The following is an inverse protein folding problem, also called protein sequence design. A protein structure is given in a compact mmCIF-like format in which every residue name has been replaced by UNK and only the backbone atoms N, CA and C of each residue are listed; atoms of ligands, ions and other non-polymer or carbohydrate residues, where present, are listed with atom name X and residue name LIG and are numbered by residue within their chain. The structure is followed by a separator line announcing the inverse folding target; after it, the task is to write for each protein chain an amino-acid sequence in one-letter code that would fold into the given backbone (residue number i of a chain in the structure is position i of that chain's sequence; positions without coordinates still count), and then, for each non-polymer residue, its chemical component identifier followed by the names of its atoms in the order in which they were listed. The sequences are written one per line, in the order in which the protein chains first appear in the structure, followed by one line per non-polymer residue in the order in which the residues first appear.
data_IF_795549933660
#
_entry.id   IF_795549933660
#
_cell.length_a   1.000
_cell.length_b   1.000
_cell.length_c   1.000
_cell.angle_alpha   90.00
_cell.angle_beta   90.00
_cell.angle_gamma   90.00
#
_symmetry.space_group_name_H-M   'P 1'
#
loop_
_entity.id
_entity.type
_entity.pdbx_description
1 polymer ?
#
# COMPACT_ATOMS: atom_id res chain seq x y z
N UNK A 1 -7.04 -14.33 -19.09
CA UNK A 1 -8.22 -13.34 -18.55
C UNK A 1 -7.47 -11.82 -18.44
N UNK A 2 -6.89 -10.92 -19.46
CA UNK A 2 -6.40 -9.01 -19.80
C UNK A 2 -7.36 -8.81 -18.94
N UNK A 3 -6.96 -8.33 -17.46
CA UNK A 3 -7.82 -7.09 -16.61
C UNK A 3 -6.36 -6.75 -15.96
N UNK A 4 -6.87 -5.34 -15.70
CA UNK A 4 -5.78 -4.63 -14.76
C UNK A 4 -5.56 -5.26 -13.72
N UNK A 5 -7.01 -5.84 -12.58
CA UNK A 5 -6.69 -6.01 -11.57
C UNK A 5 -6.30 -7.62 -11.28
N UNK A 6 -5.86 -7.99 -12.38
CA UNK A 6 -5.22 -9.75 -12.48
C UNK A 6 -3.44 -9.12 -12.44
N UNK A 7 -2.95 -7.95 -13.23
CA UNK A 7 -1.94 -7.40 -13.50
C UNK A 7 -1.71 -6.62 -12.28
N UNK A 8 -2.64 -6.07 -11.27
CA UNK A 8 -1.62 -5.52 -10.45
C UNK A 8 -1.67 -6.81 -9.17
N UNK A 9 -2.75 -7.37 -9.20
CA UNK A 9 -2.20 -8.42 -7.88
C UNK A 9 -1.40 -8.97 -7.64
N UNK A 10 -0.95 -9.57 -9.31
CA UNK A 10 0.65 -10.26 -10.13
C UNK A 10 1.75 -9.62 -9.83
N UNK A 11 1.28 -8.42 -10.04
CA UNK A 11 3.07 -7.28 -9.69
C UNK A 11 2.96 -7.27 -7.95
N UNK A 12 2.15 -7.38 -7.38
CA UNK A 12 1.72 -6.91 -5.85
C UNK A 12 2.10 -8.09 -4.85
N UNK A 13 1.98 -9.50 -5.67
CA UNK A 13 2.21 -10.99 -4.97
C UNK A 13 4.07 -10.70 -5.99
N UNK A 14 4.26 -10.62 -6.82
CA UNK A 14 5.65 -10.46 -7.13
C UNK A 14 6.85 -9.57 -6.55
N UNK A 15 6.17 -8.52 -5.79
CA UNK A 15 7.06 -7.41 -5.21
C UNK A 15 6.96 -7.71 -3.51
N UNK A 16 6.15 -8.36 -3.15
CA UNK A 16 6.07 -8.96 -1.74
C UNK A 16 7.47 -10.47 -2.12
N UNK A 17 7.62 -11.08 -2.92
CA UNK A 17 8.63 -11.65 -2.98
C UNK A 17 9.64 -11.27 -3.53
N UNK A 18 9.76 -9.97 -3.39
CA UNK A 18 11.07 -8.90 -4.30
C UNK A 18 11.78 -9.92 -5.58
N UNK A 19 10.28 -9.69 -6.49
CA UNK A 19 10.98 -10.20 -7.81
C UNK A 19 9.61 -9.48 -9.12
N UNK A 20 9.67 -8.29 -8.57
CA UNK A 20 8.63 -7.62 -9.56
C UNK A 20 9.91 -7.17 -10.67
N UNK A 21 11.01 -6.56 -10.44
CA UNK A 21 11.49 -6.32 -11.77
C UNK A 21 11.81 -7.39 -12.41
N UNK A 22 12.21 -8.88 -12.29
CA UNK A 22 12.63 -10.06 -12.89
C UNK A 22 10.88 -10.16 -13.94
N UNK A 23 9.86 -10.02 -12.62
CA UNK A 23 8.30 -10.98 -13.60
C UNK A 23 7.69 -9.87 -14.17
N UNK A 24 7.96 -8.46 -14.49
CA UNK A 24 6.97 -7.12 -14.96
C UNK A 24 6.86 -7.63 -15.93
N UNK A 25 7.50 -8.22 -16.93
CA UNK A 25 7.13 -8.56 -18.81
C UNK A 25 6.65 -9.39 -18.40
N UNK A 26 6.81 -10.81 -17.30
CA UNK A 26 6.38 -12.23 -17.68
C UNK A 26 4.68 -12.32 -18.50
N UNK A 27 3.95 -11.19 -18.37
CA UNK A 27 2.54 -11.22 -18.58
C UNK A 27 1.68 -9.81 -19.01
N UNK A 28 0.56 -9.98 -19.30
CA UNK A 28 0.10 -8.08 -20.02
C UNK A 28 0.07 -7.18 -18.84
N UNK A 29 0.84 -6.19 -19.32
CA UNK A 29 0.75 -5.13 -18.61
C UNK A 29 0.20 -3.82 -18.95
N UNK A 30 -1.32 -3.43 -18.77
CA UNK A 30 -1.60 -2.64 -18.76
C UNK A 30 -1.26 -0.92 -18.51
N UNK A 31 -0.19 -0.61 -18.98
CA UNK A 31 0.84 0.22 -18.72
C UNK A 31 0.76 0.77 -17.13
N UNK A 32 1.02 1.49 -16.52
CA UNK A 32 0.87 1.88 -15.11
C UNK A 32 0.13 0.95 -14.19
N UNK A 33 -1.08 0.91 -14.36
CA UNK A 33 -2.46 0.72 -13.98
C UNK A 33 -1.95 -0.86 -13.49
N UNK A 34 -1.55 -1.60 -13.96
CA UNK A 34 -0.66 -3.27 -13.43
C UNK A 34 0.32 -2.67 -12.81
N UNK A 35 0.42 -1.62 -11.87
CA UNK A 35 1.48 -1.34 -10.61
C UNK A 35 0.33 -0.47 -9.83
N UNK A 36 -0.74 0.57 -9.91
CA UNK A 36 -1.39 1.28 -9.62
C UNK A 36 -2.66 1.57 -9.77
N UNK A 37 -3.62 1.45 -9.05
CA UNK A 37 -5.00 1.51 -9.33
C UNK A 37 -4.95 2.99 -8.58
N UNK A 38 -6.15 3.16 -9.73
CA UNK A 38 -6.34 4.44 -9.49
C UNK A 38 -7.21 5.06 -8.38
N UNK A 39 -7.19 5.87 -7.88
CA UNK A 39 -8.39 6.53 -6.36
C UNK A 39 -8.78 7.87 -7.21
N UNK A 40 -9.83 7.63 -7.64
CA UNK A 40 -10.60 8.65 -8.41
C UNK A 40 -12.21 8.67 -7.69
N UNK A 41 -12.86 9.54 -7.95
CA UNK A 41 -14.42 9.40 -7.83
C UNK A 41 -14.85 8.38 -8.85
N UNK A 42 -14.70 8.37 -10.03
CA UNK A 42 -15.80 8.21 -11.40
C UNK A 42 -14.89 6.50 -11.17
N UNK A 43 -13.95 6.07 -10.26
CA UNK A 43 -13.39 4.74 -10.79
C UNK A 43 -14.39 3.97 -9.48
N UNK A 44 -14.89 2.37 -9.38
CA UNK A 44 -15.57 1.66 -8.93
C UNK A 44 -14.69 1.42 -7.27
N UNK A 45 -15.95 1.21 -6.08
CA UNK A 45 -15.18 1.60 -4.99
C UNK A 45 -14.50 0.28 -5.04
N UNK A 46 -14.33 -0.99 -5.54
CA UNK A 46 -14.17 -2.28 -5.52
C UNK A 46 -12.59 -1.97 -6.16
N UNK A 47 -12.25 -0.65 -6.94
CA UNK A 47 -11.49 -0.12 -7.39
C UNK A 47 -10.20 1.21 -6.51
N UNK A 48 -10.77 1.45 -5.69
CA UNK A 48 -10.26 2.92 -4.57
C UNK A 48 -10.41 1.77 -3.75
N UNK A 49 -10.77 1.15 -3.12
CA UNK A 49 -10.60 -0.19 -2.34
C UNK A 49 -9.57 -0.90 -2.41
N UNK A 50 -9.09 -1.67 -3.54
CA UNK A 50 -7.76 -2.67 -3.73
C UNK A 50 -6.85 -1.29 -4.02
N UNK A 51 -6.65 -0.29 -4.39
CA UNK A 51 -5.47 0.73 -4.30
C UNK A 51 -4.70 0.69 -3.04
N UNK A 52 -5.09 0.44 -2.36
CA UNK A 52 -4.67 1.23 -0.94
C UNK A 52 -3.93 -0.73 -0.21
N UNK A 53 -3.85 -1.90 -0.96
CA UNK A 53 -3.22 -2.61 -0.94
C UNK A 53 -1.58 -2.46 -1.24
N UNK A 54 -1.56 -1.41 -2.38
CA UNK A 54 0.32 -1.64 -2.40
C UNK A 54 0.82 0.02 -1.64
N UNK A 55 -0.19 1.03 -1.37
CA UNK A 55 0.12 1.87 -1.01
C UNK A 55 0.43 1.17 0.47
N UNK A 56 -0.22 0.46 1.36
CA UNK A 56 -0.26 -0.02 2.70
C UNK A 56 1.23 -1.06 2.48
N UNK A 57 1.41 -1.68 1.67
CA UNK A 57 2.87 -2.46 1.37
C UNK A 57 3.96 -1.56 1.42
N UNK A 58 3.90 -0.29 1.02
CA UNK A 58 5.04 0.40 0.54
C UNK A 58 5.24 1.12 1.51
N UNK A 59 4.31 1.63 2.55
CA UNK A 59 4.42 2.01 3.66
C UNK A 59 3.69 3.31 3.75
N UNK A 60 3.42 3.71 2.43
CA UNK A 60 2.25 4.69 2.49
C UNK A 60 1.01 5.14 3.49
N UNK A 61 1.11 5.19 4.66
CA UNK A 61 0.03 4.89 5.49
C UNK A 61 -1.67 6.17 4.96
N UNK A 62 -0.94 6.82 4.89
CA UNK A 62 -1.62 8.18 4.54
C UNK A 62 -2.50 7.70 3.12
N UNK A 63 -1.64 7.84 2.47
CA UNK A 63 -2.36 6.82 0.96
C UNK A 63 -3.22 5.71 0.69
N UNK A 64 -2.72 4.43 1.83
CA UNK A 64 -3.87 3.67 2.02
C UNK A 64 -4.88 3.66 2.90
N UNK A 65 -4.83 5.07 3.73
CA UNK A 65 -6.12 5.46 4.37
C UNK A 65 -7.06 6.29 3.79
N UNK A 66 -6.41 7.31 2.94
CA UNK A 66 -6.93 8.10 2.03
C UNK A 66 -7.78 6.78 1.19
N UNK A 67 -7.24 5.75 0.53
CA UNK A 67 -8.10 4.73 -0.40
C UNK A 67 -9.15 3.91 0.61
N UNK A 68 -8.52 3.40 2.08
CA UNK A 68 -9.29 2.65 2.66
C UNK A 68 -10.91 3.37 2.76
N UNK A 69 -10.38 4.51 3.38
CA UNK A 69 -11.99 5.18 3.66
C UNK A 69 -12.69 5.90 2.42
N UNK A 70 -11.96 6.19 1.26
CA UNK A 70 -13.12 6.22 -0.46
C UNK A 70 -13.72 5.09 -0.64
N UNK A 71 -13.04 4.50 -0.47
CA UNK A 71 -13.49 2.89 -0.63
C UNK A 71 -14.44 2.29 -0.06
N UNK A 72 -14.61 2.81 1.26
CA UNK A 72 -15.66 2.69 2.22
C UNK A 72 -17.11 3.43 2.11
N UNK A 73 -16.89 5.08 1.53
CA UNK A 73 -17.66 5.83 1.94
C UNK A 73 -18.82 5.69 0.05
N UNK A 74 -17.93 5.08 -1.25
CA UNK A 74 -18.28 4.45 -2.12
C UNK A 74 -19.10 3.39 -2.25
N UNK A 75 -18.56 2.07 -1.52
CA UNK A 75 -18.92 0.98 -1.16
C UNK A 75 -20.83 1.09 -0.63
N UNK A 76 -21.45 -0.22 -1.40
CA UNK A 76 -23.02 -0.45 -0.89
C UNK A 76 -22.95 -0.09 0.55
N UNK A 77 -23.87 0.84 1.23
CA UNK A 77 -24.02 0.83 2.47
C UNK A 77 -23.00 1.12 3.43
N UNK A 78 -22.29 1.93 2.73
CA UNK A 78 -20.93 3.03 3.35
C UNK A 78 -20.10 1.68 4.63
N UNK A 79 -19.95 0.35 4.77
CA UNK A 79 -19.81 -0.48 5.28
C UNK A 79 -19.01 -1.75 4.72
N UNK A 80 -17.72 -1.56 4.73
CA UNK A 80 -16.89 -2.74 4.13
C UNK A 80 -15.67 -3.43 5.25
N UNK A 81 -16.07 -4.43 6.20
CA UNK A 81 -15.37 -5.20 7.29
C UNK A 81 -13.85 -5.30 6.72
N UNK A 82 -13.86 -5.08 5.24
CA UNK A 82 -12.32 -5.21 5.08
C UNK A 82 -11.39 -3.82 4.93
N UNK A 83 -12.49 -3.00 4.48
CA UNK A 83 -11.85 -1.40 4.91
C UNK A 83 -11.42 -0.99 6.48
N UNK A 84 -12.87 -1.50 7.22
CA UNK A 84 -12.67 -1.52 8.38
C UNK A 84 -11.52 -1.92 9.11
N UNK A 85 -11.21 -3.01 9.02
CA UNK A 85 -9.95 -3.87 8.89
C UNK A 85 -8.72 -3.16 8.90
N UNK A 86 -8.46 -2.69 7.64
CA UNK A 86 -7.52 -2.10 7.29
C UNK A 86 -7.30 -0.13 7.64
N UNK A 87 -7.88 0.31 8.13
CA UNK A 87 -7.92 1.52 8.89
C UNK A 87 -7.89 0.78 10.31
N UNK A 88 -8.32 -0.44 10.83
CA UNK A 88 -7.56 -0.67 12.02
C UNK A 88 -5.59 -1.21 12.32
N UNK A 89 -5.47 -2.00 10.48
CA UNK A 89 -4.00 -1.87 10.70
C UNK A 89 -3.46 -0.46 10.26
N UNK A 90 -3.87 0.42 10.16
CA UNK A 90 -3.18 1.61 9.52
C UNK A 90 -3.03 2.21 10.93
N UNK A 91 -3.83 2.33 11.75
CA UNK A 91 -3.83 2.55 13.02
C UNK A 91 -2.76 2.45 14.45
N UNK A 92 -3.20 0.89 14.37
CA UNK A 92 -1.70 0.42 14.96
C UNK A 92 -0.21 0.28 14.32
N UNK A 93 -0.70 0.86 13.08
CA UNK A 93 1.31 0.86 12.56
C UNK A 93 1.61 2.39 12.83
N UNK A 94 0.33 3.64 13.04
CA UNK A 94 0.78 4.87 13.38
C UNK A 94 1.12 4.86 14.95
N UNK A 95 0.62 3.63 15.54
CA UNK A 95 0.58 4.15 16.60
C UNK A 95 -0.44 4.51 17.69
N UNK A 96 -1.67 5.26 16.58
CA UNK A 96 -2.91 5.76 17.37
C UNK A 96 -3.84 4.00 18.07
N UNK A 97 -3.56 3.74 18.95
CA UNK A 97 -4.19 2.62 19.69
C UNK A 97 -5.88 3.24 20.03
N UNK A 98 -6.20 4.36 20.10
CA UNK A 98 -7.66 4.83 20.19
C UNK A 98 -8.39 4.59 19.22
N UNK A 99 -7.33 5.32 17.73
CA UNK A 99 -8.29 4.69 16.70
C UNK A 99 -8.60 3.21 16.68
N UNK A 100 -7.66 2.91 16.55
CA UNK A 100 -7.32 1.53 16.32
C UNK A 100 -8.44 0.73 16.66
N UNK A 101 -8.39 0.86 18.14
CA UNK A 101 -9.51 0.49 18.96
C UNK A 101 -11.28 0.65 19.12
N UNK A 102 -11.00 1.36 18.53
CA UNK A 102 -12.90 1.60 17.78
C UNK A 102 -12.65 1.12 16.49
N UNK A 103 -12.16 0.80 15.15
CA UNK A 103 -12.28 -0.46 14.45
C UNK A 103 -12.49 -1.66 14.79
N UNK A 104 -10.89 -1.97 16.36
CA UNK A 104 -11.17 -3.10 16.08
C UNK A 104 -12.59 -3.74 17.04
N UNK A 105 -12.93 -3.05 17.85
CA UNK A 105 -14.15 -3.19 18.72
C UNK A 105 -15.30 -3.51 17.61
N UNK A 106 -15.67 -2.52 16.29
CA UNK A 106 -16.43 -2.93 15.16
C UNK A 106 -15.84 -4.72 14.74
N UNK A 107 -14.66 -4.87 14.03
CA UNK A 107 -14.41 -6.36 14.12
C UNK A 107 -14.93 -7.20 14.70
N UNK A 108 -14.92 -6.99 15.91
CA UNK A 108 -15.12 -7.86 16.97
C UNK A 108 -16.76 -8.43 16.66
N UNK A 109 -17.56 -7.65 16.34
CA UNK A 109 -19.01 -7.93 16.12
C UNK A 109 -19.22 -8.54 14.72
N UNK A 110 -18.00 -8.82 13.97
CA UNK A 110 -18.25 -9.59 12.65
C UNK A 110 -17.45 -10.84 12.65
N UNK A 111 -18.10 -11.79 11.99
CA UNK A 111 -18.15 -13.49 12.45
C UNK A 111 -16.81 -13.59 11.84
N UNK A 112 -16.41 -13.03 10.93
CA UNK A 112 -15.17 -13.18 9.74
C UNK A 112 -14.18 -12.73 10.32
N UNK A 113 -13.92 -11.46 11.30
CA UNK A 113 -13.06 -10.94 11.69
C UNK A 113 -12.59 -10.68 13.42
N UNK A 114 -13.78 -11.74 14.07
CA UNK A 114 -13.53 -11.35 15.25
C UNK A 114 -12.48 -12.13 16.38
N UNK A 115 -11.70 -13.14 15.73
CA UNK A 115 -10.37 -13.57 16.16
C UNK A 115 -9.50 -12.95 15.69
N UNK A 116 -9.54 -12.37 14.58
CA UNK A 116 -8.12 -11.36 14.02
C UNK A 116 -8.45 -10.09 14.99
N UNK A 117 -9.27 -9.65 15.12
CA UNK A 117 -9.13 -8.18 16.06
C UNK A 117 -8.90 -8.82 17.60
N UNK A 118 -9.18 -9.70 17.99
CA UNK A 118 -8.56 -9.74 19.43
C UNK A 118 -7.08 -10.19 19.54
N UNK A 119 -6.63 -11.12 18.14
CA UNK A 119 -5.37 -10.74 18.70
C UNK A 119 -4.53 -9.21 18.73
N UNK A 120 -5.30 -8.52 18.17
CA UNK A 120 -4.17 -7.31 17.99
C UNK A 120 -5.11 -6.01 18.44
N UNK A 121 -5.88 -6.47 20.09
CA UNK A 121 -6.00 -5.62 20.88
C UNK A 121 -4.74 -5.04 21.54
N UNK A 122 -4.24 -3.46 21.71
CA UNK A 122 -3.06 -3.19 22.11
C UNK A 122 -3.32 -3.67 23.75
N UNK A 123 -1.82 -4.22 24.19
CA UNK A 123 -1.39 -5.00 25.34
C UNK A 123 -2.10 -6.39 25.34
N UNK A 124 -2.76 -7.01 24.32
CA UNK A 124 -3.23 -8.14 24.03
C UNK A 124 -2.41 -9.10 22.66
N UNK A 125 -1.65 -7.93 22.01
CA UNK A 125 -0.95 -8.60 21.14
C UNK A 125 0.20 -9.87 21.05
N UNK A 126 -0.36 -11.00 20.26
CA UNK A 126 0.76 -12.09 19.97
C UNK A 126 2.38 -11.42 19.40
N UNK A 127 3.30 -12.38 19.81
CA UNK A 127 4.51 -11.79 19.62
C UNK A 127 4.37 -11.38 17.73
N UNK A 128 3.63 -12.63 17.35
CA UNK A 128 3.53 -12.36 15.59
C UNK A 128 3.38 -11.16 15.13
N UNK A 129 2.53 -10.81 16.32
CA UNK A 129 1.89 -9.22 15.44
C UNK A 129 2.23 -8.31 16.24
N UNK A 130 3.44 -8.19 16.80
CA UNK A 130 4.52 -7.27 17.39
C UNK A 130 5.30 -7.07 16.39
N UNK A 131 6.21 -8.32 15.89
CA UNK A 131 6.62 -8.39 14.69
C UNK A 131 6.53 -7.88 13.19
N UNK A 132 5.33 -8.34 13.44
CA UNK A 132 4.51 -7.43 12.05
C UNK A 132 4.13 -6.13 12.11
N UNK A 133 4.22 -5.37 12.91
CA UNK A 133 4.03 -3.87 13.25
C UNK A 133 5.31 -3.78 13.68
N UNK A 134 6.37 -4.09 14.06
CA UNK A 134 7.53 -3.64 14.11
C UNK A 134 7.91 -3.56 12.50
N UNK A 135 7.98 -4.30 11.66
CA UNK A 135 8.50 -4.48 10.30
C UNK A 135 7.48 -3.75 9.51
N UNK A 136 6.38 -3.31 10.39
CA UNK A 136 5.07 -2.50 8.91
C UNK A 136 6.14 -0.47 9.30
N UNK A 137 6.65 -0.85 10.51
CA UNK A 137 6.69 0.95 11.63
C UNK A 137 8.17 1.10 10.54
N UNK A 138 9.09 0.34 10.05
CA UNK A 138 10.31 0.47 9.40
C UNK A 138 10.23 0.88 8.09
N UNK A 139 9.22 0.97 7.72
CA UNK A 139 8.44 1.59 6.98
C UNK A 139 7.80 2.37 6.29
N UNK A 140 7.76 2.98 7.53
CA UNK A 140 6.89 4.69 7.62
C UNK A 140 8.19 5.66 7.18
N UNK A 141 7.40 6.48 6.67
CA UNK A 141 8.34 8.00 5.84
C UNK A 141 8.70 8.47 7.67
N UNK A 142 9.94 9.17 7.56
CA UNK A 142 10.09 9.91 8.74
C UNK A 142 9.42 11.49 9.27
N UNK A 143 8.67 11.61 8.15
CA UNK A 143 7.90 13.07 7.82
C UNK A 143 6.37 12.42 6.87
N UNK A 144 5.00 13.13 7.21
CA UNK A 144 4.27 13.02 6.86
C UNK A 144 3.87 14.10 6.14
N UNK A 145 3.59 14.12 4.62
CA UNK A 145 3.75 15.20 3.67
C UNK A 145 1.89 14.85 3.28
N UNK A 146 1.20 16.12 2.90
CA UNK A 146 0.39 15.70 2.68
C UNK A 146 0.48 15.65 0.73
N UNK A 147 0.19 14.75 -0.05
CA UNK A 147 0.30 14.37 -1.36
C UNK A 147 -0.66 14.59 -2.08
N UNK A 148 -0.63 14.66 -3.53
CA UNK A 148 -1.25 14.40 -4.36
C UNK A 148 -1.70 13.28 -4.85
N UNK A 149 -2.35 12.16 -4.74
CA UNK A 149 -1.92 10.43 -5.58
C UNK A 149 -2.20 10.76 -6.99
N UNK A 150 -2.17 11.82 -7.57
CA UNK A 150 -2.35 12.10 -9.08
C UNK A 150 -0.83 11.59 -9.49
N UNK A 151 0.38 12.22 -8.79
CA UNK A 151 1.69 12.30 -8.92
C UNK A 151 2.04 10.92 -7.87
N UNK A 152 2.36 10.07 -8.67
CA UNK A 152 2.82 8.63 -8.19
C UNK A 152 4.20 8.69 -8.01
N UNK A 153 5.06 8.94 -8.92
CA UNK A 153 6.45 9.09 -8.95
C UNK A 153 6.94 9.89 -7.71
N UNK A 154 6.20 10.98 -7.43
CA UNK A 154 7.01 12.07 -6.81
C UNK A 154 6.86 11.34 -4.99
N UNK A 155 5.42 10.79 -5.20
CA UNK A 155 4.76 10.00 -3.53
C UNK A 155 5.98 9.11 -3.57
N UNK A 156 6.32 8.08 -4.84
CA UNK A 156 7.46 6.82 -4.29
C UNK A 156 9.03 8.12 -4.05
N UNK A 157 9.58 8.73 -4.68
CA UNK A 157 10.48 9.26 -4.38
C UNK A 157 10.38 10.21 -3.32
N UNK A 158 9.09 10.57 -2.86
CA UNK A 158 8.83 11.04 -1.20
C UNK A 158 9.66 9.55 -0.19
N UNK A 159 8.85 8.60 -0.42
CA UNK A 159 8.73 7.66 0.38
C UNK A 159 10.87 7.35 0.47
N UNK A 160 11.36 7.02 -0.69
CA UNK A 160 12.82 6.55 -1.04
C UNK A 160 13.47 7.76 -0.11
N UNK A 161 13.39 9.41 -0.27
CA UNK A 161 14.16 10.28 0.42
C UNK A 161 14.07 10.11 2.29
N UNK A 162 12.77 9.78 2.32
CA UNK A 162 13.05 9.33 4.01
C UNK A 162 13.04 8.34 4.33
N UNK A 163 13.46 6.96 3.93
CA UNK A 163 12.94 5.33 4.22
C UNK A 163 14.16 5.20 2.25
N UNK A 164 15.25 5.45 2.64
CA UNK A 164 16.23 4.69 1.48
C UNK A 164 16.18 3.26 1.30
N UNK A 165 16.41 2.50 2.23
CA UNK A 165 16.05 0.96 2.61
C UNK A 165 15.09 0.50 2.17
N UNK A 166 13.80 1.62 1.81
CA UNK A 166 12.67 0.75 1.30
C UNK A 166 12.56 0.01 -0.36
N UNK A 167 13.42 -1.04 -0.45
CA UNK A 167 13.29 -1.61 -1.48
C UNK A 167 12.48 -1.71 -2.46
N UNK A 168 11.33 -2.03 -1.94
CA UNK A 168 9.76 -2.11 -2.23
C UNK A 168 9.96 -0.85 -3.31
N UNK A 169 9.76 0.22 -2.34
CA UNK A 169 9.46 1.45 -2.96
C UNK A 169 10.37 2.00 -4.28
N UNK A 170 11.42 1.40 -4.13
CA UNK A 170 12.57 1.22 -5.55
C UNK A 170 12.09 0.79 -6.81
N UNK A 171 12.02 -0.68 -6.11
CA UNK A 171 11.43 -2.08 -7.39
C UNK A 171 10.02 -1.21 -8.22
N UNK A 172 9.33 -0.50 -7.37
CA UNK A 172 7.83 -0.08 -8.06
C UNK A 172 8.21 1.44 -8.42
N UNK A 173 9.14 2.22 -8.33
CA UNK A 173 9.36 3.36 -8.97
C UNK A 173 9.94 3.12 -10.58
N UNK A 174 11.13 2.11 -10.15
CA UNK A 174 11.62 1.92 -11.68
C UNK A 174 10.76 1.33 -12.51
N UNK A 175 9.53 0.07 -11.82
CA UNK A 175 9.11 -0.84 -12.73
C UNK A 175 7.80 0.44 -12.97
N UNK A 176 7.51 1.93 -12.54
CA UNK A 176 6.90 2.10 -13.20
C UNK A 176 7.43 3.15 -14.42
N UNK A 177 8.49 3.86 -14.31
CA UNK A 177 9.07 4.47 -15.12
C UNK A 177 9.09 3.69 -16.49
N UNK A 178 9.64 2.82 -16.51
CA UNK A 178 9.35 1.40 -17.34
C UNK A 178 8.27 1.03 -18.25
N UNK A 179 6.71 1.01 -17.38
CA UNK A 179 6.01 0.80 -18.06
C UNK A 179 5.33 1.88 -18.46
N UNK A 180 5.67 3.24 -18.07
CA UNK A 180 5.36 4.41 -18.63
C UNK A 180 6.29 5.12 -19.97
N UNK A 181 6.98 3.78 -20.66
CA UNK A 181 7.92 3.98 -21.18
C UNK A 181 9.30 5.38 -21.24
N UNK A 182 9.55 6.16 -20.02
CA UNK A 182 10.15 7.35 -19.48
C UNK A 182 11.38 6.33 -19.11
N UNK A 183 12.03 6.50 -20.09
CA UNK A 183 13.44 5.86 -20.16
C UNK A 183 14.90 7.22 -19.45
N UNK A 184 14.28 8.75 -19.55
CA UNK A 184 14.87 9.50 -18.69
C UNK A 184 14.54 9.59 -17.31
N UNK A 185 13.45 9.34 -16.84
CA UNK A 185 13.15 9.32 -15.52
C UNK A 185 14.02 8.14 -15.19
N UNK A 186 13.48 6.97 -15.40
CA UNK A 186 14.40 5.41 -15.49
C UNK A 186 15.67 5.16 -14.89
N UNK A 187 16.60 6.37 -16.33
CA UNK A 187 17.94 6.30 -15.74
C UNK A 187 18.32 7.40 -14.85
N UNK A 188 17.64 8.39 -14.29
CA UNK A 188 18.23 9.16 -13.23
C UNK A 188 17.43 8.47 -12.29
N UNK A 189 16.23 7.98 -12.00
CA UNK A 189 15.84 7.27 -10.99
C UNK A 189 17.19 6.16 -10.22
N UNK A 190 17.31 5.01 -11.62
CA UNK A 190 18.38 4.17 -10.80
C UNK A 190 19.94 4.90 -10.61
N UNK A 191 20.14 5.79 -11.39
CA UNK A 191 21.35 6.50 -11.01
C UNK A 191 21.44 7.07 -9.40
N UNK A 192 20.82 7.64 -9.14
CA UNK A 192 20.02 8.30 -7.42
C UNK A 192 20.04 7.16 -6.49
N UNK A 193 19.40 6.00 -6.71
CA UNK A 193 18.96 4.96 -6.24
C UNK A 193 20.45 4.26 -5.91
N UNK A 194 20.90 3.87 -6.91
CA UNK A 194 22.46 2.94 -7.41
C UNK A 194 23.70 4.08 -6.15
N UNK A 195 23.20 5.36 -5.86
CA UNK A 195 24.37 5.47 -5.18
C UNK A 195 23.90 5.49 -3.60
N UNK A 196 23.09 5.41 -3.22
CA UNK A 196 22.82 5.52 -1.84
C UNK A 196 22.68 3.99 -1.80
N UNK A 197 23.03 2.83 -2.61
CA UNK A 197 23.11 1.38 -1.95
C UNK A 197 24.25 0.61 -2.37
N UNK A 198 25.37 1.71 -2.21
CA UNK A 198 26.56 1.39 -2.86
C UNK A 198 27.01 1.66 -1.22
#
# INVERSE_FOLDING_TARGET
YRSPFTAYYYNLLNAQQNRLPDRLMDGYQPASQGLFLPVAPHSTYLTIYAANEVWFALGDMTMAEHAAILGMIFSPHHAGARAVKRLAEINLVNGDEAAAMKYLRLLQKTMCYRDWAERRIPGKQTAEVCQWLERKRLLLPATDTLRSSADIPLSLRHLLRNNPDNTLACDYLLCFDLLNKDIGAFAGDYRELSLIHI
#
